data_IF_090548495724
#
_entry.id   IF_090548495724
#
_cell.length_a   1.000
_cell.length_b   1.000
_cell.length_c   1.000
_cell.angle_alpha   90.00
_cell.angle_beta   90.00
_cell.angle_gamma   90.00
#
_symmetry.space_group_name_H-M   'P 1'
#
loop_
_entity.id
_entity.type
_entity.pdbx_description
1 polymer ?
#
# COMPACT_ATOMS: atom_id res chain seq x y z
N UNK A 1 -3.22 1.75 -24.04
CA UNK A 1 -3.47 0.28 -25.40
C UNK A 1 -3.23 -0.68 -24.01
N UNK A 2 -4.01 -1.55 -23.65
CA UNK A 2 -3.57 -2.86 -22.76
C UNK A 2 -2.54 -3.46 -23.89
N UNK A 3 -1.43 -3.59 -23.68
CA UNK A 3 -0.63 -4.85 -24.24
C UNK A 3 0.16 -5.71 -22.94
N UNK A 4 -0.19 -6.74 -23.53
CA UNK A 4 0.39 -7.99 -23.44
C UNK A 4 0.95 -8.63 -22.02
N UNK A 5 1.09 -7.74 -21.11
CA UNK A 5 1.59 -8.18 -19.62
C UNK A 5 0.05 -8.76 -18.70
N UNK A 6 -0.82 -8.97 -18.91
CA UNK A 6 -1.83 -9.53 -18.23
C UNK A 6 -1.53 -10.85 -18.29
N UNK A 7 -1.47 -11.55 -17.35
CA UNK A 7 -1.19 -13.09 -16.90
C UNK A 7 -2.30 -13.96 -17.11
N UNK A 8 -2.95 -14.59 -17.84
CA UNK A 8 -3.49 -15.53 -17.91
C UNK A 8 -3.58 -16.46 -16.91
N UNK A 9 -4.73 -16.34 -16.39
CA UNK A 9 -4.52 -18.21 -14.80
C UNK A 9 -5.59 -18.19 -14.64
N UNK A 10 -6.70 -18.16 -16.05
CA UNK A 10 -7.60 -19.54 -16.29
C UNK A 10 -8.13 -19.48 -18.01
N UNK A 11 -8.76 -20.07 -18.28
CA UNK A 11 -9.30 -20.50 -19.61
C UNK A 11 -10.34 -21.19 -19.77
N UNK A 12 -11.88 -19.89 -20.05
CA UNK A 12 -12.84 -20.46 -20.35
C UNK A 12 -13.15 -21.35 -21.27
N UNK A 13 -13.56 -22.38 -21.08
CA UNK A 13 -13.50 -23.93 -21.41
C UNK A 13 -14.90 -23.95 -22.05
N UNK A 14 -15.94 -23.88 -21.60
CA UNK A 14 -17.09 -24.39 -21.97
C UNK A 14 -18.43 -24.01 -20.99
N UNK A 15 -19.63 -23.68 -21.41
CA UNK A 15 -20.97 -23.27 -20.32
C UNK A 15 -20.69 -24.94 -19.67
N UNK A 16 -21.62 -24.80 -18.48
CA UNK A 16 -22.16 -25.51 -17.63
C UNK A 16 -23.34 -25.38 -16.83
N UNK A 17 -24.52 -26.11 -17.43
CA UNK A 17 -25.57 -25.92 -16.82
C UNK A 17 -26.54 -24.84 -18.12
N UNK A 18 -27.31 -24.31 -17.14
CA UNK A 18 -28.67 -23.51 -17.97
C UNK A 18 -28.40 -22.15 -17.08
N UNK A 19 -28.00 -22.23 -15.87
CA UNK A 19 -27.66 -20.81 -14.96
C UNK A 19 -26.21 -20.49 -15.31
N UNK A 20 -25.84 -20.25 -16.41
CA UNK A 20 -24.51 -19.03 -16.92
C UNK A 20 -23.16 -19.71 -16.21
N UNK A 21 -23.23 -21.00 -15.49
CA UNK A 21 -21.96 -21.39 -14.60
C UNK A 21 -21.30 -21.77 -16.19
N UNK A 22 -20.14 -22.04 -15.79
CA UNK A 22 -19.02 -21.72 -16.77
C UNK A 22 -18.04 -23.07 -16.26
N UNK A 23 -17.36 -23.67 -17.22
CA UNK A 23 -16.34 -24.53 -16.59
C UNK A 23 -15.25 -24.06 -17.21
N UNK A 24 -13.81 -23.79 -16.15
CA UNK A 24 -12.97 -23.00 -16.43
C UNK A 24 -11.02 -23.99 -16.74
N UNK A 25 -10.52 -23.88 -17.50
CA UNK A 25 -9.43 -24.85 -17.21
C UNK A 25 -8.33 -23.41 -16.63
N UNK A 26 -7.85 -23.97 -15.12
CA UNK A 26 -6.68 -23.09 -14.75
C UNK A 26 -5.50 -23.61 -15.34
N UNK A 27 -4.54 -22.52 -15.19
CA UNK A 27 -3.43 -22.45 -15.52
C UNK A 27 -2.69 -22.46 -14.29
N UNK A 28 -1.55 -23.19 -14.16
CA UNK A 28 -0.06 -23.49 -12.88
C UNK A 28 0.04 -22.41 -12.16
N UNK A 29 -0.61 -20.83 -12.89
CA UNK A 29 -0.28 -19.59 -12.38
C UNK A 29 -1.65 -19.18 -11.61
N UNK A 30 -2.55 -20.01 -11.44
CA UNK A 30 -3.72 -19.75 -10.38
C UNK A 30 -3.58 -20.31 -9.47
N UNK A 31 -3.84 -19.50 -8.41
CA UNK A 31 -2.88 -20.19 -6.97
C UNK A 31 -4.16 -20.98 -6.28
N UNK A 32 -3.53 -21.86 -5.64
CA UNK A 32 -4.35 -22.92 -5.06
C UNK A 32 -5.32 -22.42 -3.92
N UNK A 33 -5.36 -21.44 -3.29
CA UNK A 33 -6.40 -20.73 -2.23
C UNK A 33 -6.52 -19.61 -2.70
N UNK A 34 -7.08 -19.70 -3.79
CA UNK A 34 -8.23 -18.80 -4.62
C UNK A 34 -9.43 -18.72 -3.88
N UNK A 35 -9.56 -17.36 -3.66
CA UNK A 35 -10.92 -16.51 -2.42
C UNK A 35 -12.27 -16.21 -3.58
N UNK A 36 -13.17 -16.75 -3.53
CA UNK A 36 -14.38 -16.37 -4.49
C UNK A 36 -14.69 -15.13 -4.39
N UNK A 37 -14.28 -14.47 -3.35
CA UNK A 37 -13.97 -12.93 -3.09
C UNK A 37 -13.95 -12.13 -3.76
N UNK A 38 -12.84 -12.40 -4.52
CA UNK A 38 -11.85 -11.83 -5.44
C UNK A 38 -12.67 -11.78 -6.50
N UNK A 39 -12.25 -10.46 -7.57
CA UNK A 39 -13.07 -10.69 -8.52
C UNK A 39 -11.68 -11.22 -10.10
N UNK A 40 -12.50 -11.94 -10.81
CA UNK A 40 -11.92 -12.57 -12.14
C UNK A 40 -11.82 -11.48 -13.22
N UNK A 41 -10.55 -10.91 -13.81
CA UNK A 41 -10.98 -9.93 -14.88
C UNK A 41 -11.06 -10.64 -16.11
N UNK A 42 -11.49 -10.35 -16.91
CA UNK A 42 -12.45 -10.63 -18.67
C UNK A 42 -11.68 -9.44 -19.38
N UNK A 43 -10.83 -9.52 -20.49
CA UNK A 43 -10.68 -8.48 -21.38
C UNK A 43 -11.46 -8.79 -22.81
N UNK A 44 -12.20 -7.94 -22.88
CA UNK A 44 -13.89 -7.54 -23.95
C UNK A 44 -13.61 -6.32 -24.39
N UNK A 45 -13.34 -6.27 -25.67
CA UNK A 45 -13.45 -5.11 -26.59
C UNK A 45 -11.91 -4.17 -25.96
N UNK A 46 -10.96 -4.67 -25.66
CA UNK A 46 -9.82 -3.97 -25.15
C UNK A 46 -10.52 -3.11 -23.25
N UNK A 47 -11.51 -3.60 -23.18
CA UNK A 47 -11.66 -3.52 -21.77
C UNK A 47 -11.49 -4.43 -20.53
N UNK A 48 -10.43 -4.22 -19.77
CA UNK A 48 -10.66 -5.13 -18.33
C UNK A 48 -12.47 -5.47 -17.58
N UNK A 49 -12.96 -6.68 -17.37
CA UNK A 49 -13.97 -6.60 -16.92
C UNK A 49 -13.75 -7.26 -15.62
N UNK A 50 -13.80 -6.33 -14.43
CA UNK A 50 -14.13 -7.39 -13.86
C UNK A 50 -15.87 -8.08 -13.21
N UNK A 51 -15.10 -9.39 -13.09
CA UNK A 51 -16.34 -10.11 -13.17
C UNK A 51 -16.31 -11.01 -11.50
N UNK A 52 -17.26 -10.95 -10.67
CA UNK A 52 -17.30 -11.47 -9.12
C UNK A 52 -17.76 -13.03 -9.03
N UNK A 53 -17.30 -14.00 -8.58
CA UNK A 53 -17.16 -14.72 -8.33
C UNK A 53 -18.88 -15.60 -7.31
N UNK A 54 -19.71 -15.51 -7.46
CA UNK A 54 -20.70 -16.00 -7.06
C UNK A 54 -20.25 -17.28 -6.60
N UNK A 55 -19.93 -18.32 -6.90
CA UNK A 55 -19.73 -19.49 -6.53
C UNK A 55 -18.12 -19.96 -7.44
N UNK A 56 -17.53 -20.75 -7.04
CA UNK A 56 -16.35 -21.16 -7.65
C UNK A 56 -16.28 -22.59 -6.83
N UNK A 57 -15.93 -23.56 -7.69
CA UNK A 57 -15.25 -25.04 -7.04
C UNK A 57 -14.43 -25.87 -8.26
N UNK A 58 -13.22 -25.67 -7.37
CA UNK A 58 -12.16 -26.36 -8.52
C UNK A 58 -12.25 -27.64 -8.34
N UNK A 59 -12.00 -28.46 -9.47
CA UNK A 59 -12.04 -30.46 -9.95
C UNK A 59 -10.66 -30.67 -10.09
N UNK A 60 -9.85 -30.46 -9.03
CA UNK A 60 -8.56 -31.43 -9.40
C UNK A 60 -7.73 -30.18 -9.97
N UNK A 61 -6.19 -30.49 -10.37
CA UNK A 61 -5.19 -29.29 -10.96
C UNK A 61 -5.76 -28.53 -11.60
N UNK A 62 -5.99 -28.77 -12.69
CA UNK A 62 -6.51 -27.38 -13.57
C UNK A 62 -8.16 -27.29 -14.20
N UNK A 63 -8.98 -28.09 -13.30
CA UNK A 63 -10.46 -28.16 -13.78
C UNK A 63 -10.92 -27.08 -12.57
N UNK A 64 -11.67 -26.12 -13.33
CA UNK A 64 -12.45 -25.59 -12.28
C UNK A 64 -14.12 -25.39 -12.50
N UNK A 65 -15.22 -25.50 -12.21
CA UNK A 65 -16.84 -24.63 -12.14
C UNK A 65 -17.11 -23.51 -11.64
N UNK A 66 -17.28 -22.65 -12.00
CA UNK A 66 -17.32 -21.40 -11.34
C UNK A 66 -18.68 -20.46 -12.10
N UNK A 67 -19.49 -19.73 -11.32
CA UNK A 67 -20.48 -19.33 -11.60
C UNK A 67 -20.17 -17.58 -11.69
N UNK A 68 -20.75 -16.64 -12.04
CA UNK A 68 -20.60 -15.48 -12.19
C UNK A 68 -21.73 -14.66 -11.48
N UNK A 69 -21.92 -13.57 -10.54
CA UNK A 69 -23.68 -13.27 -10.35
C UNK A 69 -23.80 -12.56 -11.63
N UNK A 70 -22.86 -11.99 -12.68
CA UNK A 70 -23.09 -10.96 -13.32
C UNK A 70 -23.60 -12.44 -15.05
N UNK A 71 -23.31 -13.23 -14.98
CA UNK A 71 -23.84 -13.89 -15.89
C UNK A 71 -24.57 -15.64 -15.15
N UNK A 72 -25.92 -14.94 -15.56
CA UNK A 72 -27.31 -15.93 -14.99
C UNK A 72 -27.81 -16.07 -16.43
N UNK A 73 -27.04 -16.29 -17.54
CA UNK A 73 -27.94 -17.00 -18.82
C UNK A 73 -27.09 -17.65 -19.42
N UNK A 74 -27.43 -18.63 -20.13
CA UNK A 74 -26.31 -19.39 -20.95
C UNK A 74 -26.01 -18.50 -22.48
N UNK A 75 -27.13 -17.26 -22.42
CA UNK A 75 -26.31 -16.56 -23.87
C UNK A 75 -24.68 -15.58 -23.43
N UNK A 76 -25.42 -15.40 -22.38
CA UNK A 76 -23.66 -14.81 -21.46
C UNK A 76 -22.40 -15.35 -21.03
N UNK A 77 -23.12 -16.52 -20.73
CA UNK A 77 -22.46 -17.47 -20.49
C UNK A 77 -21.21 -17.96 -21.77
N UNK A 78 -21.93 -17.90 -22.65
CA UNK A 78 -21.58 -18.52 -24.30
C UNK A 78 -20.63 -17.17 -24.69
N UNK A 79 -20.67 -16.31 -24.43
CA UNK A 79 -20.35 -15.05 -25.33
C UNK A 79 -18.67 -14.90 -24.44
N UNK A 80 -18.44 -16.14 -22.81
CA UNK A 80 -17.04 -15.66 -22.38
C UNK A 80 -16.31 -17.34 -23.14
N UNK A 81 -17.09 -17.47 -23.63
CA UNK A 81 -16.01 -19.23 -24.29
C UNK A 81 -15.05 -18.62 -25.10
N UNK A 82 -14.18 -19.28 -24.62
CA UNK A 82 -12.98 -18.94 -25.09
C UNK A 82 -11.87 -17.76 -24.85
N UNK A 83 -12.41 -16.73 -23.87
CA UNK A 83 -12.02 -16.30 -23.07
C UNK A 83 -11.07 -16.20 -22.24
N UNK A 84 -9.81 -15.77 -21.91
CA UNK A 84 -8.73 -15.68 -20.48
C UNK A 84 -9.18 -14.93 -19.56
N UNK A 85 -9.13 -15.58 -18.63
CA UNK A 85 -9.52 -14.65 -16.92
C UNK A 85 -7.97 -14.40 -16.21
N UNK A 86 -8.04 -13.16 -15.89
CA UNK A 86 -6.94 -12.69 -14.85
C UNK A 86 -6.98 -11.96 -13.57
N UNK A 87 -6.19 -12.46 -12.45
CA UNK A 87 -6.59 -12.75 -10.97
C UNK A 87 -6.77 -10.94 -10.88
N UNK A 88 -5.37 -10.08 -11.28
CA UNK A 88 -5.09 -8.67 -11.26
C UNK A 88 -4.64 -8.74 -12.19
N UNK A 89 -5.05 -7.61 -13.20
CA UNK A 89 -4.11 -6.62 -13.88
C UNK A 89 -3.68 -5.59 -13.31
N UNK A 90 -2.33 -6.39 -13.14
CA UNK A 90 -1.26 -5.71 -12.48
C UNK A 90 -1.45 -4.38 -12.88
N UNK A 91 -0.92 -2.99 -12.23
CA UNK A 91 -0.57 -1.71 -12.53
C UNK A 91 0.60 -1.85 -13.58
N UNK A 92 0.20 -1.18 -14.65
CA UNK A 92 1.46 -0.83 -15.67
C UNK A 92 3.09 -1.00 -15.58
N UNK A 93 3.27 -2.37 -15.18
CA UNK A 93 4.82 -2.39 -14.23
C UNK A 93 5.79 -2.23 -15.81
N UNK A 94 5.81 -0.79 -16.14
CA UNK A 94 6.16 -0.73 -17.62
C UNK A 94 6.21 0.85 -18.58
N UNK A 95 5.87 1.85 -17.81
CA UNK A 95 6.48 2.98 -18.33
C UNK A 95 6.18 4.27 -17.85
N UNK A 96 8.34 4.60 -17.30
CA UNK A 96 8.37 6.33 -16.49
C UNK A 96 6.90 6.81 -16.71
N UNK A 97 7.02 7.27 -14.94
CA UNK A 97 6.36 8.62 -14.29
C UNK A 97 4.66 8.59 -14.34
N UNK A 98 3.55 7.22 -14.28
CA UNK A 98 2.47 7.50 -14.03
C UNK A 98 2.39 5.97 -12.36
N UNK A 99 1.95 6.94 -11.40
CA UNK A 99 1.24 6.53 -10.54
C UNK A 99 0.34 5.27 -9.59
N UNK A 100 2.08 4.02 -9.38
CA UNK A 100 1.37 2.74 -8.50
C UNK A 100 0.53 2.96 -7.63
N UNK A 101 -1.02 2.88 -8.01
CA UNK A 101 -1.92 3.07 -6.96
C UNK A 101 -1.94 2.04 -5.48
N UNK A 102 -0.73 2.49 -4.60
CA UNK A 102 -1.25 1.63 -3.40
C UNK A 102 -2.57 2.08 -2.87
N UNK A 103 -2.90 0.81 -2.32
CA UNK A 103 -4.00 0.37 -1.61
C UNK A 103 -3.79 1.43 -0.30
N UNK A 104 -4.61 2.31 0.73
CA UNK A 104 -3.41 3.49 1.88
C UNK A 104 -3.80 2.29 2.91
N UNK A 105 -4.37 1.21 2.77
CA UNK A 105 -4.42 0.09 3.69
C UNK A 105 -3.36 -0.37 3.70
N UNK A 106 -2.19 -0.70 2.53
CA UNK A 106 -1.07 -1.54 2.71
C UNK A 106 -0.36 -0.49 3.10
N UNK A 107 -0.48 0.77 3.66
CA UNK A 107 0.69 1.88 3.78
C UNK A 107 0.87 1.12 5.48
N UNK A 108 0.14 0.88 6.56
CA UNK A 108 -0.03 0.17 7.19
C UNK A 108 1.13 -0.49 8.09
N UNK A 109 2.22 -0.08 9.11
CA UNK A 109 3.28 -0.29 9.55
C UNK A 109 4.81 0.28 8.59
N UNK A 110 4.06 0.62 7.53
CA UNK A 110 5.41 1.63 6.77
C UNK A 110 6.07 2.77 7.73
N UNK A 111 7.20 2.87 7.80
CA UNK A 111 7.92 3.68 8.47
C UNK A 111 7.61 5.40 7.75
N UNK A 112 7.37 5.89 8.77
CA UNK A 112 6.74 7.68 8.67
C UNK A 112 8.19 8.24 8.37
N UNK A 113 8.63 9.60 7.19
CA UNK A 113 9.49 10.60 7.19
C UNK A 113 8.74 11.36 6.85
N UNK A 114 8.75 12.82 8.01
CA UNK A 114 8.50 13.81 7.96
C UNK A 114 9.67 15.48 7.21
N UNK A 115 8.90 15.68 5.88
CA UNK A 115 10.01 16.30 5.16
C UNK A 115 8.91 17.84 5.58
N UNK A 116 9.62 18.59 6.62
CA UNK A 116 9.45 20.05 6.39
C UNK A 116 10.25 21.00 5.44
N UNK A 117 10.05 20.92 4.41
CA UNK A 117 11.63 21.43 3.32
C UNK A 117 10.81 23.24 3.72
N UNK A 118 12.05 24.14 4.18
CA UNK A 118 11.70 25.55 4.14
C UNK A 118 12.04 25.54 2.44
N UNK A 119 11.36 26.70 1.47
CA UNK A 119 12.07 26.89 0.15
C UNK A 119 13.18 28.22 0.16
N UNK A 120 13.79 28.36 1.74
CA UNK A 120 14.82 29.70 1.69
C UNK A 120 16.31 29.46 1.52
N UNK A 121 16.42 29.18 0.07
CA UNK A 121 17.60 29.17 -0.62
C UNK A 121 18.42 30.92 -0.72
N UNK A 122 18.85 31.35 0.29
CA UNK A 122 20.08 32.33 0.57
C UNK A 122 21.45 31.86 -0.72
N UNK A 123 20.75 32.00 -1.59
CA UNK A 123 22.58 32.49 -2.82
C UNK A 123 23.26 33.21 -1.68
N UNK A 124 24.10 33.19 -1.40
CA UNK A 124 25.70 33.80 -1.45
C UNK A 124 26.85 33.33 -1.12
N UNK A 125 27.55 32.91 -1.98
CA UNK A 125 29.14 32.71 -1.62
C UNK A 125 29.50 32.36 -0.37
N UNK A 126 30.57 32.02 -0.42
CA UNK A 126 31.85 31.58 0.72
C UNK A 126 32.72 32.37 0.87
N UNK A 127 33.21 33.22 1.89
CA UNK A 127 34.63 32.69 2.20
C UNK A 127 34.85 33.57 3.10
N UNK A 128 36.00 33.30 3.74
CA UNK A 128 36.83 31.72 4.81
C UNK A 128 37.38 32.02 5.84
N UNK A 129 37.98 30.60 6.14
CA UNK A 129 39.16 30.53 7.25
C UNK A 129 39.34 31.79 8.43
N UNK A 130 39.28 31.70 9.82
CA UNK A 130 40.75 31.74 10.59
C UNK A 130 40.14 31.92 12.19
N UNK A 131 41.23 31.04 12.43
CA UNK A 131 41.92 31.55 14.05
C UNK A 131 41.17 31.08 14.99
N UNK A 132 41.90 29.90 16.01
CA UNK A 132 41.48 29.54 17.44
C UNK A 132 42.09 30.52 18.25
N UNK A 133 42.42 30.52 19.84
CA UNK A 133 42.58 29.39 20.70
C UNK A 133 41.45 30.02 22.01
N UNK A 134 41.64 28.94 23.59
CA UNK A 134 41.55 29.25 24.23
C UNK A 134 39.99 29.67 25.28
N UNK A 135 39.90 29.50 26.40
CA UNK A 135 40.67 28.58 27.80
C UNK A 135 39.43 27.89 28.54
N UNK A 136 40.57 26.63 29.45
CA UNK A 136 39.37 25.89 30.47
C UNK A 136 40.15 26.54 31.74
N UNK A 137 39.78 26.22 33.03
CA UNK A 137 39.18 25.39 33.50
C UNK A 137 37.84 26.19 34.97
N UNK A 138 37.30 24.88 35.46
CA UNK A 138 36.87 25.00 37.39
C UNK A 138 36.54 24.33 37.62
N UNK A 139 36.89 23.03 38.82
CA UNK A 139 36.57 22.26 39.39
C UNK A 139 35.58 22.20 40.53
N UNK A 140 34.78 21.27 40.36
CA UNK A 140 33.48 20.36 41.56
C UNK A 140 33.65 21.24 42.91
N UNK A 141 32.90 20.63 44.12
CA UNK A 141 31.69 19.74 44.34
C UNK A 141 30.44 19.74 44.90
N UNK A 142 29.42 18.83 44.72
CA UNK A 142 28.58 19.21 46.26
C UNK A 142 27.28 17.98 46.25
N UNK A 143 28.27 16.40 46.79
CA UNK A 143 26.84 15.60 47.34
C UNK A 143 25.33 15.82 47.26
N UNK A 144 25.03 13.99 46.67
CA UNK A 144 24.10 13.32 47.74
C UNK A 144 22.49 13.63 47.91
N UNK A 145 21.47 13.02 47.48
CA UNK A 145 21.10 11.97 48.56
C UNK A 145 19.98 11.25 47.26
N UNK A 146 19.84 9.60 48.01
CA UNK A 146 18.36 9.00 48.26
C UNK A 146 17.53 8.39 46.36
N UNK A 147 17.60 7.18 46.49
CA UNK A 147 16.73 6.18 46.50
C UNK A 147 15.51 6.65 45.52
N UNK A 148 15.00 5.94 44.47
CA UNK A 148 14.25 4.37 44.44
C UNK A 148 13.79 4.50 43.33
N UNK A 149 13.61 3.75 43.19
CA UNK A 149 12.32 2.79 41.67
C UNK A 149 12.25 3.24 40.48
N UNK A 150 12.69 1.88 39.69
CA UNK A 150 12.01 0.97 38.75
C UNK A 150 12.40 1.45 37.35
N UNK A 151 12.21 0.94 36.75
CA UNK A 151 11.92 0.97 35.21
C UNK A 151 13.26 1.33 34.25
N UNK A 152 14.27 0.49 34.10
CA UNK A 152 14.64 0.47 33.20
C UNK A 152 13.99 0.10 31.55
N UNK A 153 13.37 1.58 31.39
CA UNK A 153 12.97 1.81 30.15
C UNK A 153 13.43 1.55 29.40
N UNK A 154 14.20 0.75 28.68
CA UNK A 154 14.93 0.06 26.84
C UNK A 154 14.04 1.21 26.03
N UNK A 155 14.89 2.42 25.94
CA UNK A 155 14.46 3.58 25.41
C UNK A 155 15.41 3.09 23.86
N UNK A 156 14.87 1.91 22.94
CA UNK A 156 15.69 1.03 21.98
C UNK A 156 14.48 2.40 20.94
N UNK A 157 14.89 3.42 20.22
CA UNK A 157 14.20 3.86 18.94
C UNK A 157 13.10 3.18 18.34
N UNK A 158 12.27 3.16 18.92
CA UNK A 158 11.14 2.88 17.33
C UNK A 158 10.63 3.87 16.52
N UNK A 159 11.18 3.52 15.08
CA UNK A 159 11.19 4.15 14.27
C UNK A 159 9.71 4.69 13.86
N UNK A 160 9.55 5.91 13.76
CA UNK A 160 8.04 6.87 13.77
C UNK A 160 7.39 5.63 12.41
N UNK A 161 6.21 5.11 12.70
CA UNK A 161 5.61 4.54 11.82
C UNK A 161 4.06 4.47 12.08
N UNK A 162 2.96 3.81 10.56
CA UNK A 162 1.67 4.29 10.63
C UNK A 162 1.18 2.69 11.53
N UNK A 163 0.65 3.00 12.20
CA UNK A 163 0.07 2.10 12.90
C UNK A 163 -1.28 1.16 12.92
N UNK A 164 -2.61 2.29 12.13
CA UNK A 164 -3.81 2.22 11.52
C UNK A 164 -3.96 3.12 10.57
N UNK A 165 -4.85 2.23 9.72
CA UNK A 165 -5.49 3.05 8.66
C UNK A 165 -7.14 3.40 8.85
N UNK A 166 -7.36 4.39 9.17
CA UNK A 166 -9.22 5.05 9.15
C UNK A 166 -9.81 5.25 8.15
N UNK A 167 -10.71 4.18 7.26
CA UNK A 167 -11.45 4.25 6.09
C UNK A 167 -12.75 4.61 7.02
N UNK A 168 -13.15 5.86 6.15
CA UNK A 168 -14.38 6.75 6.25
C UNK A 168 -14.86 8.07 5.55
N UNK A 169 -15.54 9.38 5.41
CA UNK A 169 -15.66 10.30 4.93
C UNK A 169 -14.47 11.36 4.22
N UNK A 170 -13.69 10.89 5.72
CA UNK A 170 -12.33 11.80 5.70
C UNK A 170 -11.69 10.50 6.25
N UNK A 171 -10.74 9.77 5.18
CA UNK A 171 -9.57 8.72 5.55
C UNK A 171 -8.26 9.06 6.46
N UNK A 172 -8.01 8.62 7.85
CA UNK A 172 -7.21 9.33 8.02
C UNK A 172 -5.89 8.03 8.72
N UNK A 173 -4.68 8.53 8.20
CA UNK A 173 -3.76 7.55 9.06
C UNK A 173 -3.13 7.85 10.96
N UNK A 174 -3.38 6.98 11.43
CA UNK A 174 -2.54 6.92 13.27
C UNK A 174 -0.99 6.54 12.35
N UNK A 175 -0.64 7.35 12.74
CA UNK A 175 1.01 7.44 13.40
C UNK A 175 1.40 7.49 14.54
N UNK A 176 2.55 6.89 14.98
CA UNK A 176 3.36 7.17 16.14
C UNK A 176 4.77 7.47 15.38
N UNK A 177 4.65 8.68 16.40
CA UNK A 177 5.93 9.37 16.35
C UNK A 177 6.56 9.38 17.85
N UNK A 178 7.43 8.73 18.07
CA UNK A 178 8.45 9.18 19.39
C UNK A 178 7.39 8.59 20.18
N UNK A 179 6.97 9.21 21.19
CA UNK A 179 6.11 8.66 22.20
C UNK A 179 4.68 9.25 22.36
N UNK A 180 4.30 9.91 21.09
CA UNK A 180 3.13 10.20 20.78
C UNK A 180 2.16 10.03 19.52
N UNK A 181 0.74 9.85 19.56
CA UNK A 181 0.41 9.48 18.21
C UNK A 181 -0.18 10.66 17.53
N UNK A 182 -0.32 10.52 16.32
CA UNK A 182 -0.59 11.50 15.84
C UNK A 182 -1.47 10.95 14.21
N UNK A 183 -2.98 11.68 14.31
CA UNK A 183 -3.84 11.70 13.26
C UNK A 183 -3.59 12.26 11.86
N UNK A 184 -3.22 11.46 10.73
CA UNK A 184 -2.78 12.76 9.20
C UNK A 184 -3.94 12.44 8.36
N UNK A 185 -4.56 13.19 7.79
CA UNK A 185 -5.10 12.91 6.90
C UNK A 185 -4.82 12.48 5.43
N UNK A 186 -4.94 11.49 5.58
CA UNK A 186 -4.97 10.02 3.97
C UNK A 186 -5.46 10.61 2.55
N UNK A 187 -5.08 12.06 2.74
CA UNK A 187 -4.76 12.43 1.29
C UNK A 187 -3.38 13.12 0.67
N UNK A 188 -3.46 12.67 -0.50
CA UNK A 188 -2.36 12.65 -1.72
C UNK A 188 -1.64 14.51 -1.50
N UNK A 189 -2.28 15.24 -1.24
CA UNK A 189 -1.53 16.49 -0.71
C UNK A 189 -0.72 16.12 0.16
N UNK A 190 -0.58 15.44 0.84
CA UNK A 190 0.12 15.29 2.67
C UNK A 190 1.33 14.36 2.27
N UNK A 191 1.31 13.56 0.90
CA UNK A 191 2.16 12.16 1.13
C UNK A 191 3.29 12.65 0.06
N UNK A 192 4.37 13.12 -0.01
CA UNK A 192 5.54 13.47 -0.98
C UNK A 192 5.51 12.32 -1.61
N UNK A 193 6.01 11.28 -1.16
CA UNK A 193 6.68 9.94 -1.99
C UNK A 193 6.34 9.11 -0.82
N UNK A 194 6.42 7.66 -1.85
CA UNK A 194 5.98 6.38 -1.38
C UNK A 194 6.85 5.24 -1.99
N UNK A 195 7.83 4.88 -0.82
CA UNK A 195 8.90 4.08 -0.97
C UNK A 195 8.46 2.08 -0.44
N UNK A 196 8.08 1.53 -1.48
CA UNK A 196 7.46 0.53 -1.24
C UNK A 196 8.31 -0.78 -0.93
N UNK A 197 9.71 -0.45 -1.88
CA UNK A 197 10.58 -1.52 -1.90
C UNK A 197 11.45 -1.34 -0.36
N UNK A 198 11.22 -0.07 0.81
CA UNK A 198 11.40 0.09 1.91
C UNK A 198 10.68 0.07 3.11
N UNK A 199 9.58 0.16 2.46
CA UNK A 199 8.06 -0.10 3.10
C UNK A 199 8.35 1.20 3.87
N UNK A 200 8.04 2.15 3.46
CA UNK A 200 8.07 3.99 4.42
C UNK A 200 7.53 5.03 3.24
N UNK A 201 6.87 5.86 3.81
CA UNK A 201 6.04 6.95 3.38
C UNK A 201 6.64 8.20 3.97
N UNK A 202 6.90 9.08 2.82
CA UNK A 202 7.54 10.79 3.12
C UNK A 202 5.80 11.42 3.08
N UNK A 203 5.89 11.99 4.56
CA UNK A 203 4.41 13.46 4.35
C UNK A 203 5.23 14.68 4.07
N UNK A 204 4.99 15.78 3.55
CA UNK A 204 4.55 17.01 3.31
C UNK A 204 3.41 17.54 4.17
N UNK A 205 3.97 17.71 5.65
CA UNK A 205 2.80 18.22 6.43
C UNK A 205 3.34 19.97 6.66
N UNK A 206 1.98 20.76 6.36
CA UNK A 206 2.59 22.04 6.58
C UNK A 206 2.92 22.21 8.62
N UNK A 207 3.81 23.63 8.85
CA UNK A 207 3.97 23.87 10.11
C UNK A 207 2.38 24.23 10.85
N UNK A 208 2.56 23.42 12.23
CA UNK A 208 1.23 23.57 12.71
C UNK A 208 -0.30 22.45 12.47
N UNK A 209 0.28 21.56 11.85
CA UNK A 209 -0.72 20.68 11.74
C UNK A 209 -0.73 19.50 12.72
N UNK A 210 0.61 19.21 13.22
CA UNK A 210 0.73 18.55 14.44
C UNK A 210 0.53 19.05 15.75
N UNK A 211 0.17 20.55 16.18
CA UNK A 211 -0.06 20.94 17.47
C UNK A 211 -1.21 21.10 17.71
N UNK A 212 -2.28 21.45 16.78
CA UNK A 212 -3.50 21.41 16.84
C UNK A 212 -4.47 20.45 17.67
N UNK A 213 -3.40 19.09 17.84
CA UNK A 213 -4.11 17.71 18.45
C UNK A 213 -3.28 18.01 20.34
N UNK A 214 -2.64 19.33 20.62
CA UNK A 214 -2.39 19.34 22.14
C UNK A 214 -3.47 19.70 22.71
#
# INVERSE_FOLDING_TARGET
>A
MLEENAKAVARVSKTFGQNGELTLNLYDSFPQDFNPSEPLFVVIDKLAVPLFCDRFQRRGRSGAVVAFGDIDTERRAAELIGLELYLSPGPDEEDDEGDGLIYLEDLVGYTVRLTGENPDTPVSNPPPSSSSPESKPASEPGLKHSETGSDEQRSGCSADRIEEFIDGENPLFRVRIGSREVLIPAVEEFIADIDQERQSIEFDLPEGLLELYS
#
